data_IF_415667081976
#
_entry.id   IF_415667081976
#
_cell.length_a   1.000
_cell.length_b   1.000
_cell.length_c   1.000
_cell.angle_alpha   90.00
_cell.angle_beta   90.00
_cell.angle_gamma   90.00
#
_symmetry.space_group_name_H-M   'P 1'
#
loop_
_entity.id
_entity.type
_entity.pdbx_description
1 polymer ?
#
# COMPACT_ATOMS: atom_id res chain seq x y z
N UNK A 1 -6.31 -16.84 14.51
CA UNK A 1 -6.92 -15.98 15.33
C UNK A 1 -7.55 -15.20 14.83
N UNK A 2 -9.30 -14.80 14.70
CA UNK A 2 -9.47 -13.87 14.17
C UNK A 2 -11.26 -13.61 14.85
N UNK A 3 -11.60 -12.90 14.27
CA UNK A 3 -13.00 -12.46 15.08
C UNK A 3 -13.97 -13.17 14.73
N UNK A 4 -14.05 -13.43 13.69
CA UNK A 4 -14.91 -15.08 13.30
C UNK A 4 -14.31 -16.03 13.88
N UNK A 5 -13.20 -16.80 14.48
CA UNK A 5 -13.02 -17.49 15.05
C UNK A 5 -13.40 -17.32 16.46
N UNK A 6 -13.14 -16.53 16.88
CA UNK A 6 -13.69 -16.26 18.47
C UNK A 6 -14.90 -16.27 18.54
N UNK A 7 -15.88 -15.53 18.09
CA UNK A 7 -17.63 -15.80 17.99
C UNK A 7 -17.96 -17.05 17.94
N UNK A 8 -17.26 -18.03 16.69
CA UNK A 8 -17.30 -19.44 16.70
C UNK A 8 -17.35 -20.21 18.37
N UNK A 9 -16.08 -19.50 18.67
CA UNK A 9 -16.01 -20.49 20.13
C UNK A 9 -16.88 -20.23 21.15
N UNK A 10 -17.52 -18.98 21.31
CA UNK A 10 -18.58 -18.89 21.91
C UNK A 10 -20.05 -19.22 21.88
N UNK A 11 -20.20 -18.97 20.23
CA UNK A 11 -21.50 -19.51 19.89
C UNK A 11 -21.01 -20.87 18.76
N UNK A 12 -21.17 -21.66 19.25
CA UNK A 12 -21.00 -23.38 18.24
C UNK A 12 -21.86 -23.26 16.75
N UNK A 13 -22.66 -23.06 17.06
CA UNK A 13 -23.99 -23.13 15.87
C UNK A 13 -24.05 -22.05 15.15
N UNK A 14 -23.25 -20.94 15.20
CA UNK A 14 -23.08 -19.81 14.49
C UNK A 14 -22.83 -20.31 13.29
N UNK A 15 -23.08 -19.23 12.14
CA UNK A 15 -23.16 -19.80 10.64
C UNK A 15 -22.41 -18.31 10.41
N UNK A 16 -21.11 -18.26 9.81
CA UNK A 16 -20.28 -17.02 9.90
C UNK A 16 -20.36 -17.01 7.82
N UNK A 17 -20.84 -15.95 7.82
CA UNK A 17 -21.32 -16.30 6.46
C UNK A 17 -20.31 -15.12 6.08
N UNK A 18 -18.91 -15.13 4.99
CA UNK A 18 -18.38 -13.86 4.77
C UNK A 18 -19.09 -13.18 3.28
N UNK A 19 -18.80 -11.90 3.24
CA UNK A 19 -19.46 -11.05 1.83
C UNK A 19 -18.21 -11.51 1.09
N UNK A 20 -18.87 -11.24 -0.38
CA UNK A 20 -18.38 -11.40 -1.47
C UNK A 20 -17.19 -10.71 -1.75
N UNK A 21 -17.02 -9.22 -1.01
CA UNK A 21 -15.72 -8.75 -1.37
C UNK A 21 -14.64 -9.50 -0.37
N UNK A 22 -14.68 -9.59 1.22
CA UNK A 22 -13.99 -10.43 2.03
C UNK A 22 -13.61 -11.51 1.11
N UNK A 23 -14.43 -12.63 1.00
CA UNK A 23 -14.03 -13.30 0.05
C UNK A 23 -12.83 -13.39 -1.11
N UNK A 24 -13.26 -12.16 -1.53
CA UNK A 24 -12.37 -11.93 -2.66
C UNK A 24 -11.17 -11.09 -2.39
N UNK A 25 -10.96 -10.67 -1.25
CA UNK A 25 -9.99 -10.15 -0.48
C UNK A 25 -9.10 -11.38 -0.63
N UNK A 26 -9.66 -12.08 0.19
CA UNK A 26 -8.58 -13.43 0.90
C UNK A 26 -8.61 -14.40 -0.49
N UNK A 27 -9.11 -14.41 -1.74
CA UNK A 27 -8.27 -15.24 -2.89
C UNK A 27 -7.18 -14.14 -3.63
N UNK A 28 -7.27 -12.59 -3.09
CA UNK A 28 -6.34 -11.97 -4.08
C UNK A 28 -5.37 -12.38 -3.28
N UNK A 29 -5.18 -11.56 -1.40
CA UNK A 29 -4.13 -12.03 -0.45
C UNK A 29 -3.56 -13.38 -0.87
N UNK A 30 -4.13 -14.52 -0.62
CA UNK A 30 -3.80 -15.86 -1.17
C UNK A 30 -2.43 -16.05 -2.23
N UNK A 31 -3.44 -15.34 -3.66
CA UNK A 31 -2.45 -14.98 -4.89
C UNK A 31 -1.60 -14.71 -4.97
N UNK A 32 -1.05 -13.54 -4.21
CA UNK A 32 -0.18 -12.28 -3.98
C UNK A 32 0.63 -12.90 -3.15
N UNK A 33 0.84 -13.78 -2.01
CA UNK A 33 1.69 -14.76 -1.45
C UNK A 33 2.41 -15.68 -2.17
N UNK A 34 1.32 -16.15 -3.03
CA UNK A 34 2.04 -16.92 -3.67
C UNK A 34 3.38 -16.58 -4.61
N UNK A 35 2.94 -15.26 -5.23
CA UNK A 35 4.08 -14.65 -6.88
C UNK A 35 4.83 -13.83 -5.49
N UNK A 36 5.77 -14.24 -5.54
CA UNK A 36 6.92 -13.72 -4.62
C UNK A 36 7.43 -11.93 -4.84
N UNK A 37 7.53 -11.95 -6.25
CA UNK A 37 7.44 -10.87 -6.64
C UNK A 37 6.68 -10.12 -6.30
N UNK A 38 5.14 -9.99 -6.63
CA UNK A 38 4.18 -9.12 -6.22
C UNK A 38 3.99 -8.85 -4.48
N UNK A 39 4.68 -9.65 -3.62
CA UNK A 39 4.70 -9.27 -2.57
C UNK A 39 6.22 -8.50 -1.99
N UNK A 40 7.12 -8.50 -3.07
CA UNK A 40 8.12 -7.81 -2.67
C UNK A 40 7.49 -5.97 -3.37
N UNK A 41 6.77 -6.00 -4.41
CA UNK A 41 5.97 -4.88 -4.67
C UNK A 41 5.60 -4.30 -3.79
N UNK A 42 4.27 -5.30 -3.04
CA UNK A 42 3.71 -4.69 -1.67
C UNK A 42 4.62 -4.20 -0.39
N UNK A 43 5.74 -4.90 -0.40
CA UNK A 43 6.64 -4.24 0.93
C UNK A 43 7.13 -3.05 0.65
N UNK A 44 7.65 -2.91 -0.98
CA UNK A 44 7.84 -1.87 -1.48
C UNK A 44 6.94 -0.33 -1.56
N UNK A 45 6.03 -0.71 -1.81
CA UNK A 45 5.09 0.38 -1.46
C UNK A 45 4.68 0.70 -0.15
N UNK A 46 4.34 0.10 0.45
CA UNK A 46 4.01 0.01 1.92
C UNK A 46 4.87 1.27 3.17
N UNK A 47 6.57 1.02 2.13
CA UNK A 47 7.77 1.19 2.63
C UNK A 47 8.05 2.82 1.97
N UNK A 48 7.03 3.07 0.85
CA UNK A 48 7.01 4.36 0.15
C UNK A 48 5.95 4.97 1.59
N UNK A 49 4.59 4.63 1.69
CA UNK A 49 3.94 5.01 2.55
C UNK A 49 4.08 5.18 3.55
N UNK A 50 5.76 4.24 4.58
CA UNK A 50 5.83 4.61 5.74
C UNK A 50 6.76 5.72 5.80
N UNK A 51 7.23 5.88 4.91
CA UNK A 51 8.32 7.31 4.92
C UNK A 51 7.75 8.67 4.59
N UNK A 52 6.58 8.57 4.29
CA UNK A 52 6.05 9.55 3.63
C UNK A 52 4.64 9.86 4.68
N UNK A 53 4.04 8.93 4.96
CA UNK A 53 2.68 9.14 6.17
C UNK A 53 3.59 9.67 7.69
N UNK A 54 4.46 9.17 8.00
CA UNK A 54 5.27 9.48 9.18
C UNK A 54 5.75 10.83 9.39
N UNK A 55 6.35 11.53 8.41
CA UNK A 55 7.00 13.06 7.74
C UNK A 55 5.95 13.66 7.39
N UNK A 56 5.67 14.75 7.75
CA UNK A 56 5.22 15.98 7.31
C UNK A 56 6.20 16.92 6.42
N UNK A 57 7.53 17.24 7.23
CA UNK A 57 8.64 17.49 6.01
C UNK A 57 8.49 16.79 4.72
N UNK A 58 8.45 15.42 4.88
CA UNK A 58 8.64 14.23 3.87
C UNK A 58 7.41 15.16 2.63
N UNK A 59 6.49 14.95 3.29
CA UNK A 59 5.04 15.13 2.41
C UNK A 59 5.48 16.91 1.62
N UNK A 60 5.47 17.92 2.72
CA UNK A 60 5.89 18.54 2.13
C UNK A 60 7.06 19.02 0.52
N UNK A 61 7.87 18.18 0.84
CA UNK A 61 8.93 18.43 0.04
C UNK A 61 8.46 17.52 -1.08
N UNK A 62 7.41 16.39 -0.97
CA UNK A 62 7.33 15.39 -1.88
C UNK A 62 5.89 16.52 -2.85
N UNK A 63 5.43 17.10 -2.29
CA UNK A 63 4.63 18.09 -2.98
C UNK A 63 5.06 18.69 -3.60
N UNK A 64 5.91 19.60 -3.29
CA UNK A 64 6.58 20.39 -3.88
C UNK A 64 7.61 20.10 -5.20
N UNK A 65 7.89 19.30 -5.38
CA UNK A 65 8.55 18.73 -6.63
C UNK A 65 7.77 17.98 -7.63
N UNK A 66 6.35 17.33 -6.93
CA UNK A 66 5.24 17.72 -7.61
C UNK A 66 4.82 18.45 -8.69
N UNK A 67 4.20 19.79 -7.61
CA UNK A 67 4.26 21.02 -8.51
C UNK A 67 4.88 21.60 -9.24
N UNK A 68 6.25 21.11 -9.21
CA UNK A 68 7.22 21.64 -10.19
C UNK A 68 7.95 21.20 -11.46
N UNK A 69 7.08 19.45 -11.00
CA UNK A 69 6.40 19.02 -12.17
C UNK A 69 4.96 18.45 -12.91
N UNK A 70 4.14 19.78 -12.64
CA UNK A 70 2.50 19.50 -12.92
C UNK A 70 2.28 18.40 -12.94
N UNK A 71 2.63 17.47 -11.60
CA UNK A 71 2.13 16.25 -11.24
C UNK A 71 0.95 16.54 -10.22
N UNK A 72 -0.20 15.68 -10.48
CA UNK A 72 -1.65 15.93 -9.40
C UNK A 72 -0.92 14.75 -8.48
N UNK A 73 -0.88 14.99 -7.54
CA UNK A 73 -0.25 14.18 -6.38
C UNK A 73 -1.80 13.58 -5.63
N UNK A 74 -1.57 12.12 -6.38
CA UNK A 74 -2.91 11.30 -4.96
C UNK A 74 -2.18 10.59 -4.38
N UNK A 75 -3.43 10.75 -3.39
CA UNK A 75 -2.44 10.04 -1.85
C UNK A 75 -2.17 8.72 -1.57
N UNK A 76 -0.89 8.77 -1.53
CA UNK A 76 -0.45 7.45 -1.31
C UNK A 76 -0.72 6.60 -0.22
N UNK A 77 -1.77 5.61 -0.39
CA UNK A 77 -2.11 4.70 0.77
C UNK A 77 -1.58 2.98 0.92
N UNK A 78 -1.55 2.66 1.68
CA UNK A 78 -1.09 1.14 1.94
C UNK A 78 -1.97 0.06 1.19
N UNK A 79 -0.81 -0.70 0.96
CA UNK A 79 -1.31 -1.94 0.05
C UNK A 79 -2.57 -2.84 -0.26
N UNK A 80 -2.55 -3.02 1.63
CA UNK A 80 -3.20 -3.90 2.04
C UNK A 80 -3.71 -3.73 3.95
N UNK A 81 -4.11 -2.44 3.79
CA UNK A 81 -4.80 -1.99 5.06
C UNK A 81 -6.47 -3.08 5.01
N UNK A 82 -7.07 -2.78 6.31
CA UNK A 82 -8.24 -3.87 6.51
C UNK A 82 -9.67 -3.71 5.60
N UNK A 83 -9.01 -3.06 4.43
CA UNK A 83 -10.50 -2.79 2.89
C UNK A 83 -9.37 -2.87 1.84
N UNK A 84 -10.06 -3.90 1.20
CA UNK A 84 -10.17 -4.56 -0.04
C UNK A 84 -9.39 -4.20 -1.09
N UNK A 85 -9.47 -5.00 -2.21
CA UNK A 85 -8.44 -5.09 -3.36
C UNK A 85 -8.73 -3.76 -4.25
N UNK A 86 -9.46 -2.73 -3.95
CA UNK A 86 -9.60 -1.25 -4.35
C UNK A 86 -8.65 -0.45 -3.95
N UNK A 87 -8.23 -0.81 -2.37
CA UNK A 87 -6.82 -0.07 -1.89
C UNK A 87 -5.78 -0.04 -2.41
N UNK A 88 -5.44 -1.30 -2.83
CA UNK A 88 -4.49 -2.18 -3.13
C UNK A 88 -4.03 -1.55 -4.62
N UNK A 89 -5.18 -1.39 -5.17
CA UNK A 89 -5.45 -0.23 -6.99
C UNK A 89 -4.99 0.80 -6.72
N UNK A 90 -5.97 1.91 -5.80
CA UNK A 90 -5.66 2.70 -5.88
C UNK A 90 -4.14 3.50 -5.05
N UNK A 91 -3.47 2.56 -4.33
CA UNK A 91 -1.79 3.05 -3.57
C UNK A 91 -1.28 2.48 -4.86
N UNK A 92 -1.07 1.47 -5.58
CA UNK A 92 -0.91 1.22 -6.66
C UNK A 92 -0.38 1.77 -7.87
N UNK A 93 -1.20 2.44 -8.19
CA UNK A 93 -2.03 4.01 -9.08
C UNK A 93 -1.18 4.95 -8.61
N UNK A 94 -1.53 5.51 -7.43
CA UNK A 94 -0.75 6.57 -6.60
C UNK A 94 1.08 6.41 -6.82
N UNK A 95 1.63 5.31 -6.75
CA UNK A 95 2.84 5.50 -6.78
C UNK A 95 3.15 5.57 -8.49
N UNK A 96 2.48 4.86 -9.15
CA UNK A 96 2.82 4.88 -10.23
C UNK A 96 2.57 6.37 -10.85
N UNK A 97 1.43 7.07 -10.54
CA UNK A 97 1.37 8.63 -10.70
C UNK A 97 2.41 9.48 -10.32
N UNK A 98 2.65 9.38 -9.23
CA UNK A 98 3.91 9.72 -8.51
C UNK A 98 5.32 9.67 -8.85
N UNK A 99 5.21 8.50 -9.89
CA UNK A 99 6.67 8.03 -10.02
C UNK A 99 8.00 9.03 -10.30
N UNK A 100 8.13 10.06 -11.34
CA UNK A 100 8.65 11.15 -11.24
C UNK A 100 9.24 11.72 -10.16
N UNK A 101 8.25 12.17 -9.62
CA UNK A 101 8.68 12.90 -8.07
C UNK A 101 9.11 12.46 -6.71
N UNK A 102 8.14 10.91 -6.98
CA UNK A 102 9.40 9.91 -6.43
C UNK A 102 10.75 9.37 -6.20
N UNK A 103 11.02 9.25 -7.67
CA UNK A 103 12.23 9.16 -8.12
C UNK A 103 13.49 10.36 -7.63
N UNK A 104 12.80 11.46 -8.04
CA UNK A 104 13.60 12.96 -8.01
C UNK A 104 13.71 12.66 -6.58
N UNK A 105 12.60 13.16 -5.80
CA UNK A 105 12.74 12.98 -4.19
C UNK A 105 14.20 11.58 -3.88
N UNK A 106 13.79 10.71 -4.06
CA UNK A 106 15.03 9.91 -3.59
C UNK A 106 16.35 9.85 -4.04
N UNK A 107 16.25 10.31 -5.07
CA UNK A 107 17.59 10.85 -5.80
C UNK A 107 18.70 11.69 -5.09
N UNK A 108 17.96 12.59 -4.60
CA UNK A 108 18.09 13.83 -3.83
C UNK A 108 18.83 13.72 -2.36
N UNK A 109 18.31 12.44 -1.65
CA UNK A 109 18.78 11.98 -0.15
C UNK A 109 19.37 11.02 -0.37
N UNK A 110 20.94 10.58 0.18
CA UNK A 110 21.79 9.56 0.28
C UNK A 110 20.80 8.68 1.19
N UNK A 111 20.32 9.04 2.23
CA UNK A 111 19.56 7.92 2.80
C UNK A 111 18.34 6.87 1.96
N UNK A 112 18.01 7.71 1.05
CA UNK A 112 17.06 6.98 -0.08
C UNK A 112 17.31 6.27 -1.34
N UNK A 113 18.96 6.31 -1.70
CA UNK A 113 19.22 5.82 -3.51
C UNK A 113 19.20 4.59 -3.27
N UNK A 114 18.99 3.66 -2.49
CA UNK A 114 18.63 2.40 -2.22
C UNK A 114 16.82 2.30 -2.85
N UNK A 115 16.13 3.27 -2.39
CA UNK A 115 14.88 3.41 -3.11
C UNK A 115 14.69 3.28 -4.06
N UNK A 116 15.21 4.52 -4.71
CA UNK A 116 15.37 5.04 -6.04
C UNK A 116 16.35 4.09 -7.15
N UNK A 117 17.08 3.24 -6.76
CA UNK A 117 17.49 2.02 -7.44
C UNK A 117 16.61 0.84 -7.47
N UNK A 118 15.17 1.24 -6.60
CA UNK A 118 14.09 0.02 -6.89
C UNK A 118 13.04 0.27 -7.48
N UNK A 119 13.13 1.74 -8.07
CA UNK A 119 11.74 2.18 -8.23
C UNK A 119 12.15 2.22 -9.55
#
# INVERSE_FOLDING_TARGET
SGVSTRIAKEFPNIIIWHCLNHRLHLLLDDSIKEIKEVNHFKIFIDKIYTIFDRSYKNQIELSEISDELEIEMINIGTVLGTRWAACSLRSTLAVWHAYPALHHYFCSYEKYLGMAARL
#
